data_IF_655744966972
#
_entry.id   IF_655744966972
#
_cell.length_a   1.000
_cell.length_b   1.000
_cell.length_c   1.000
_cell.angle_alpha   90.00
_cell.angle_beta   90.00
_cell.angle_gamma   90.00
#
_symmetry.space_group_name_H-M   'P 1'
#
loop_
_entity.id
_entity.type
_entity.pdbx_description
1 polymer ?
#
# COMPACT_ATOMS: atom_id res chain seq x y z
N UNK A 1 6.18 -2.12 -4.55
CA UNK A 1 5.67 -1.98 -3.60
C UNK A 1 4.22 -1.98 -3.78
N UNK A 2 3.34 -2.53 -4.35
CA UNK A 2 2.39 -3.35 -4.70
C UNK A 2 2.45 -4.70 -5.11
N UNK A 3 3.27 -5.01 -5.36
CA UNK A 3 3.43 -6.52 -5.68
C UNK A 3 3.04 -7.43 -4.50
N UNK A 4 2.49 -8.48 -6.21
CA UNK A 4 1.39 -9.85 -5.03
C UNK A 4 0.21 -8.95 -5.01
N UNK A 5 -0.57 -7.49 -4.69
CA UNK A 5 -2.01 -7.37 -4.32
C UNK A 5 -2.52 -8.00 -5.05
N UNK A 6 -3.79 -8.44 -4.65
CA UNK A 6 -4.86 -8.74 -5.15
C UNK A 6 -6.21 -7.69 -5.37
N UNK A 7 -6.81 -7.94 -5.87
CA UNK A 7 -7.93 -7.53 -5.92
C UNK A 7 -9.26 -7.91 -4.96
N UNK A 8 -9.78 -6.67 -4.17
CA UNK A 8 -10.89 -6.92 -3.17
C UNK A 8 -11.55 -7.80 -3.72
N UNK A 9 -12.45 -8.73 -2.98
CA UNK A 9 -13.56 -9.59 -3.89
C UNK A 9 -15.01 -8.69 -3.73
N UNK A 10 -15.47 -8.60 -2.74
CA UNK A 10 -16.20 -7.31 -2.78
C UNK A 10 -15.75 -5.87 -2.01
N UNK A 11 -16.20 -4.52 -2.86
CA UNK A 11 -16.05 -4.06 -3.18
C UNK A 11 -16.99 -2.84 -2.07
N UNK A 12 -17.63 -3.04 -1.11
CA UNK A 12 -18.86 -2.29 -0.47
C UNK A 12 -18.08 -1.29 0.13
N UNK A 13 -18.81 0.12 -0.38
CA UNK A 13 -18.92 1.23 0.94
C UNK A 13 -19.43 0.99 2.34
N UNK A 14 -19.87 0.02 2.25
CA UNK A 14 -20.88 0.05 4.00
C UNK A 14 -19.90 -1.11 4.55
N UNK A 15 -18.98 -1.29 4.05
CA UNK A 15 -18.33 -2.87 4.91
C UNK A 15 -16.99 -2.14 5.39
N UNK A 16 -16.58 -0.64 5.39
CA UNK A 16 -15.24 -0.20 5.70
C UNK A 16 -15.44 0.94 6.84
N UNK A 17 -14.78 0.43 7.78
CA UNK A 17 -14.49 1.33 8.85
C UNK A 17 -13.29 1.60 8.58
N UNK A 18 -13.60 2.53 7.33
CA UNK A 18 -12.44 3.55 7.22
C UNK A 18 -13.12 4.48 7.11
N UNK A 19 -12.23 5.43 8.26
CA UNK A 19 -12.38 6.54 8.49
C UNK A 19 -11.07 7.29 7.89
N UNK A 20 -11.14 8.33 6.91
CA UNK A 20 -12.35 9.45 6.81
C UNK A 20 -13.31 8.72 5.45
N UNK A 21 -14.59 9.38 5.36
CA UNK A 21 -16.03 9.04 4.94
C UNK A 21 -15.23 9.24 3.06
N UNK A 22 -15.14 8.25 2.52
CA UNK A 22 -15.07 8.52 0.67
C UNK A 22 -15.78 9.37 0.35
N UNK A 23 -14.93 10.27 -0.73
CA UNK A 23 -16.44 11.05 -1.81
C UNK A 23 -16.69 9.99 -2.81
N UNK A 24 -17.62 10.35 -3.53
CA UNK A 24 -18.07 9.33 -4.93
C UNK A 24 -17.00 9.00 -5.88
N UNK A 25 -16.21 10.47 -5.99
CA UNK A 25 -15.31 10.26 -6.81
C UNK A 25 -13.82 9.29 -6.68
N UNK A 26 -13.48 9.83 -5.32
CA UNK A 26 -12.77 8.66 -4.43
C UNK A 26 -13.19 7.39 -4.46
N UNK A 27 -14.38 6.61 -4.59
CA UNK A 27 -15.32 5.53 -4.13
C UNK A 27 -14.91 5.24 -6.46
N UNK A 28 -15.56 5.84 -6.89
CA UNK A 28 -14.91 5.57 -8.42
C UNK A 28 -13.70 5.14 -8.63
N UNK A 29 -12.67 6.58 -8.03
CA UNK A 29 -11.13 5.78 -8.55
C UNK A 29 -10.69 4.52 -7.91
N UNK A 30 -11.40 4.11 -6.79
CA UNK A 30 -10.99 2.73 -5.85
C UNK A 30 -11.32 1.87 -6.96
N UNK A 31 -12.52 1.82 -7.76
CA UNK A 31 -12.95 1.12 -8.21
C UNK A 31 -12.60 0.71 -9.61
N UNK A 32 -12.22 1.55 -10.35
CA UNK A 32 -10.89 1.39 -11.56
C UNK A 32 -9.69 0.70 -10.84
N UNK A 33 -9.15 1.09 -9.92
CA UNK A 33 -7.78 0.39 -9.56
C UNK A 33 -7.69 -0.24 -9.41
N UNK A 34 -8.94 -1.36 -8.37
CA UNK A 34 -9.25 -2.49 -7.61
C UNK A 34 -9.44 -3.42 -9.21
N UNK A 35 -9.93 -3.16 -10.05
CA UNK A 35 -10.44 -3.74 -11.52
C UNK A 35 -9.53 -3.98 -12.45
N UNK A 36 -8.75 -3.25 -12.27
CA UNK A 36 -7.07 -2.92 -12.95
C UNK A 36 -6.08 -3.92 -12.09
N UNK A 37 -6.50 -4.52 -10.87
CA UNK A 37 -5.36 -5.27 -10.38
C UNK A 37 -5.50 -6.50 -10.59
N UNK A 38 -6.80 -6.95 -11.48
CA UNK A 38 -7.26 -7.90 -12.24
C UNK A 38 -6.42 -8.50 -13.48
N UNK A 39 -5.74 -7.56 -13.85
CA UNK A 39 -4.57 -7.61 -14.86
C UNK A 39 -3.40 -7.90 -14.43
N UNK A 40 -2.73 -7.93 -13.25
CA UNK A 40 -1.81 -8.39 -12.86
C UNK A 40 -1.69 -9.65 -12.22
N UNK A 41 -2.77 -10.14 -12.23
CA UNK A 41 -2.94 -11.68 -11.29
C UNK A 41 -1.91 -12.84 -12.29
N UNK A 42 -2.22 -12.31 -13.51
CA UNK A 42 -1.16 -13.65 -14.34
C UNK A 42 0.55 -13.44 -14.11
N UNK A 43 0.72 -11.68 -13.78
CA UNK A 43 2.15 -12.06 -13.40
C UNK A 43 2.24 -12.33 -11.85
N UNK A 44 1.31 -12.40 -11.01
CA UNK A 44 1.89 -12.67 -10.05
C UNK A 44 1.98 -14.12 -10.04
N UNK A 45 1.41 -14.70 -10.94
CA UNK A 45 1.70 -16.15 -10.65
C UNK A 45 2.47 -16.88 -11.68
N UNK A 46 2.97 -15.72 -11.82
CA UNK A 46 4.57 -16.26 -12.51
C UNK A 46 5.92 -16.33 -11.38
N UNK A 47 5.48 -15.68 -10.29
CA UNK A 47 6.14 -15.38 -9.70
C UNK A 47 6.13 -16.42 -8.58
N UNK A 48 7.95 -17.11 -8.13
CA UNK A 48 7.67 -18.81 -7.25
C UNK A 48 7.38 -18.07 -6.25
N UNK A 49 8.36 -17.48 -5.03
CA UNK A 49 8.25 -16.90 -3.68
C UNK A 49 7.98 -15.54 -3.91
N UNK A 50 7.24 -14.90 -2.66
CA UNK A 50 7.05 -13.73 -2.35
C UNK A 50 7.70 -13.38 -0.76
N UNK A 51 8.53 -12.90 -0.18
CA UNK A 51 8.57 -12.72 0.63
C UNK A 51 8.33 -10.61 1.27
N UNK A 52 7.70 -10.31 1.75
CA UNK A 52 7.03 -9.61 2.32
C UNK A 52 7.49 -8.56 3.61
N UNK A 53 7.62 -7.64 3.27
CA UNK A 53 8.19 -6.65 4.33
C UNK A 53 6.82 -6.06 4.97
N UNK A 54 6.47 -6.35 6.20
CA UNK A 54 5.33 -5.80 6.75
C UNK A 54 5.54 -4.72 7.77
N UNK A 55 4.84 -3.09 7.94
CA UNK A 55 4.93 -2.86 8.52
C UNK A 55 4.21 -2.77 9.77
N UNK A 56 5.09 -2.62 10.79
CA UNK A 56 4.19 -2.73 12.56
C UNK A 56 2.70 -1.86 12.42
N UNK A 57 2.85 -0.47 11.95
CA UNK A 57 1.68 0.18 12.21
C UNK A 57 1.97 0.97 9.86
N UNK A 58 0.28 0.49 9.03
CA UNK A 58 0.56 1.03 8.09
C UNK A 58 0.76 2.64 7.91
N UNK A 59 0.90 3.04 8.97
CA UNK A 59 0.81 4.70 9.07
C UNK A 59 2.48 4.62 9.11
N UNK A 60 3.41 4.33 9.13
CA UNK A 60 4.74 4.08 8.56
C UNK A 60 5.22 4.42 7.48
N UNK A 61 4.21 3.79 6.51
CA UNK A 61 4.25 3.68 4.78
C UNK A 61 4.64 5.62 4.57
N UNK A 62 3.26 6.02 5.02
CA UNK A 62 3.47 7.57 4.69
C UNK A 62 4.72 8.08 5.07
N UNK A 63 5.20 7.96 6.47
CA UNK A 63 5.92 8.93 7.15
C UNK A 63 7.15 8.30 6.23
N UNK A 64 7.68 7.33 5.70
CA UNK A 64 8.74 6.58 4.86
C UNK A 64 8.57 7.34 3.87
N UNK A 65 7.23 7.91 2.82
CA UNK A 65 7.44 8.15 1.60
C UNK A 65 7.90 9.47 1.70
N UNK A 66 7.07 10.10 3.04
CA UNK A 66 7.43 11.83 3.39
C UNK A 66 8.93 11.86 3.47
N UNK A 67 9.78 11.12 4.16
CA UNK A 67 11.18 11.22 4.54
C UNK A 67 11.71 11.29 2.98
N UNK A 68 11.28 10.34 1.84
CA UNK A 68 12.03 9.97 0.82
C UNK A 68 11.56 11.24 -0.12
N UNK A 69 10.21 11.96 -0.47
CA UNK A 69 10.18 13.56 -0.76
C UNK A 69 11.12 14.78 -0.14
N UNK A 70 11.30 14.65 0.83
CA UNK A 70 12.10 15.49 1.51
C UNK A 70 13.33 15.15 1.04
N UNK A 71 14.14 14.47 1.43
CA UNK A 71 15.58 13.83 0.86
C UNK A 71 15.66 14.18 -0.09
N UNK A 72 14.40 13.69 -1.67
CA UNK A 72 14.86 13.97 -2.68
C UNK A 72 15.01 15.59 -3.15
N UNK A 73 13.71 16.09 -2.35
CA UNK A 73 13.87 17.81 -2.84
C UNK A 73 15.49 18.53 -2.02
N UNK A 74 15.99 17.92 -1.05
CA UNK A 74 17.63 18.25 -0.50
C UNK A 74 18.30 18.19 -1.22
N UNK A 75 18.37 16.96 -2.23
CA UNK A 75 19.06 16.38 -3.15
C UNK A 75 19.07 17.14 -4.75
N UNK A 76 17.98 17.35 -5.30
CA UNK A 76 17.85 17.52 -6.32
C UNK A 76 16.71 18.53 -6.49
N UNK A 77 15.94 19.12 -5.87
CA UNK A 77 15.80 20.20 -5.49
C UNK A 77 13.93 20.31 -6.11
N UNK A 78 13.45 19.44 -6.24
CA UNK A 78 11.97 18.60 -6.87
C UNK A 78 11.77 17.54 -6.12
N UNK A 79 10.66 17.55 -5.77
CA UNK A 79 9.65 16.68 -5.06
C UNK A 79 8.48 16.59 -4.87
N UNK A 80 7.77 15.89 -4.38
CA UNK A 80 6.33 15.79 -3.91
C UNK A 80 5.88 16.90 -2.51
N UNK A 81 5.43 18.12 -2.01
CA UNK A 81 5.63 18.68 -1.15
C UNK A 81 4.12 18.57 -0.59
N UNK A 82 4.05 19.40 0.79
CA UNK A 82 2.72 19.84 1.34
C UNK A 82 1.48 19.30 1.05
N UNK A 83 0.63 19.66 0.58
CA UNK A 83 -0.71 19.55 -0.05
C UNK A 83 -0.78 18.39 -0.92
N UNK A 84 0.40 18.40 -1.91
CA UNK A 84 0.49 17.75 -3.18
C UNK A 84 0.63 15.92 -2.47
N UNK A 85 1.80 16.21 -1.85
CA UNK A 85 2.24 15.43 -1.09
C UNK A 85 0.92 13.88 -0.33
N UNK A 86 0.57 15.10 0.75
CA UNK A 86 -0.81 15.02 0.73
C UNK A 86 -2.40 14.18 0.27
N UNK A 87 -2.08 14.83 -0.79
CA UNK A 87 -3.29 14.21 -1.65
C UNK A 87 -2.85 13.08 -2.57
N UNK A 88 -1.38 13.06 -3.06
CA UNK A 88 -0.74 11.77 -3.38
C UNK A 88 -0.79 10.66 -2.44
N UNK A 89 -0.75 10.74 -1.04
CA UNK A 89 -0.98 9.73 -0.10
C UNK A 89 -1.98 8.94 0.33
N UNK A 90 -3.31 10.22 0.66
CA UNK A 90 -4.90 10.13 0.07
C UNK A 90 -4.98 8.93 -0.64
N UNK A 91 -4.50 9.44 -2.06
CA UNK A 91 -4.96 8.82 -3.05
C UNK A 91 -4.79 7.19 -3.53
N UNK A 92 -3.09 6.77 -2.66
CA UNK A 92 -2.91 5.47 -2.67
C UNK A 92 -3.13 4.87 -1.49
N UNK A 93 -3.65 5.04 -0.45
CA UNK A 93 -4.43 4.83 0.46
C UNK A 93 -5.63 4.12 0.44
N UNK A 94 -6.49 5.21 -0.77
CA UNK A 94 -7.80 5.14 -1.17
C UNK A 94 -7.85 3.89 -2.36
N UNK A 95 -6.88 3.58 -3.52
CA UNK A 95 -6.71 3.01 -4.60
C UNK A 95 -6.61 1.58 -3.79
N UNK A 96 -5.96 1.44 -2.89
CA UNK A 96 -5.37 0.21 -2.83
C UNK A 96 -5.45 0.30 -0.89
N UNK A 97 -6.31 -0.27 -0.19
CA UNK A 97 -6.48 -0.01 1.06
C UNK A 97 -5.81 -1.33 1.84
N UNK A 98 -5.28 -0.57 3.31
CA UNK A 98 -4.29 -1.67 3.75
C UNK A 98 -4.54 -2.89 4.04
N UNK A 99 -6.03 -3.54 3.77
CA UNK A 99 -6.56 -4.55 3.77
C UNK A 99 -5.96 -6.00 2.65
N UNK A 100 -6.14 -4.90 1.55
CA UNK A 100 -4.97 -5.53 0.17
C UNK A 100 -3.71 -5.99 0.42
N UNK A 101 -2.59 -5.52 1.62
CA UNK A 101 -1.71 -5.84 1.96
C UNK A 101 -1.81 -7.01 2.95
N UNK A 102 -2.50 -7.50 3.70
CA UNK A 102 -2.94 -8.03 4.43
C UNK A 102 -3.19 -9.77 3.93
N UNK A 103 -3.46 -9.17 2.77
CA UNK A 103 -3.79 -10.52 1.64
C UNK A 103 -2.85 -11.15 0.97
N UNK A 104 -2.22 -10.69 0.94
CA UNK A 104 -0.80 -10.84 0.20
C UNK A 104 -0.37 -12.84 0.50
N UNK A 105 -0.44 -13.38 -0.17
CA UNK A 105 -0.22 -14.95 -0.29
C UNK A 105 2.07 -15.09 -0.34
N UNK A 106 2.44 -14.69 1.27
CA UNK A 106 4.05 -14.65 1.01
C UNK A 106 4.24 -15.94 1.61
N UNK A 107 5.62 -16.27 1.41
CA UNK A 107 6.68 -17.25 1.80
C UNK A 107 7.24 -16.97 2.75
N UNK A 108 7.62 -15.62 3.24
CA UNK A 108 8.25 -15.27 4.32
C UNK A 108 7.53 -13.84 4.42
N UNK A 109 6.77 -13.68 6.03
CA UNK A 109 6.82 -11.89 6.25
C UNK A 109 7.93 -11.89 7.35
N UNK A 110 8.48 -10.20 7.37
CA UNK A 110 9.19 -9.80 7.70
C UNK A 110 8.59 -8.29 8.62
N UNK A 111 8.65 -8.15 10.06
CA UNK A 111 7.81 -6.99 10.37
C UNK A 111 8.95 -6.41 11.09
N UNK A 112 8.84 -5.11 10.38
CA UNK A 112 9.24 -3.99 10.40
C UNK A 112 9.14 -2.81 11.09
N UNK A 113 9.78 -2.29 11.97
CA UNK A 113 9.62 -1.12 13.01
C UNK A 113 9.45 0.64 11.93
N UNK A 114 9.17 1.61 12.72
CA UNK A 114 9.52 2.70 12.01
C UNK A 114 10.80 2.96 11.67
N UNK A 115 11.68 2.73 12.14
CA UNK A 115 13.33 2.89 11.58
C UNK A 115 13.48 1.65 10.76
N UNK A 116 12.61 0.81 10.12
CA UNK A 116 13.29 -0.58 9.26
C UNK A 116 13.71 -1.25 9.70
N UNK A 117 13.85 -1.12 11.54
CA UNK A 117 14.42 -2.58 12.33
C UNK A 117 14.27 -4.07 11.75
N UNK A 118 14.36 -4.96 12.07
CA UNK A 118 13.53 -6.06 11.92
C UNK A 118 13.27 -6.11 13.60
N UNK A 119 11.70 -6.54 13.65
CA UNK A 119 11.45 -7.42 14.94
C UNK A 119 10.94 -8.95 14.45
N UNK A 120 10.34 -9.14 13.80
CA UNK A 120 9.73 -10.58 13.86
C UNK A 120 9.74 -10.84 12.12
N UNK A 121 10.19 -12.35 12.18
CA UNK A 121 10.12 -13.15 10.72
C UNK A 121 8.76 -14.49 11.46
N UNK A 122 8.27 -14.60 10.37
CA UNK A 122 7.31 -15.54 10.28
C UNK A 122 7.39 -16.35 8.55
N UNK A 123 7.83 -17.70 8.17
CA UNK A 123 7.65 -18.03 7.52
C UNK A 123 6.02 -19.04 7.44
N UNK A 124 5.93 -19.00 6.30
CA UNK A 124 4.43 -19.86 5.79
C UNK A 124 4.79 -20.92 5.54
N UNK A 125 4.92 -21.63 5.88
CA UNK A 125 5.26 -23.11 5.27
C UNK A 125 4.09 -24.20 4.83
#
# INVERSE_FOLDING_TARGET
>A
WFLGVKPLAKFSSNNEIISPTLSTYEISYRNIIQNNLKHYLDIWNLIDQTWHLKPLKYEYMNFWKSNQEQEMFLQKGNALQNEKLSNFLRMLNVSIPHQSFDKINSYALFLIDKKRKLLEVGLNI
#
